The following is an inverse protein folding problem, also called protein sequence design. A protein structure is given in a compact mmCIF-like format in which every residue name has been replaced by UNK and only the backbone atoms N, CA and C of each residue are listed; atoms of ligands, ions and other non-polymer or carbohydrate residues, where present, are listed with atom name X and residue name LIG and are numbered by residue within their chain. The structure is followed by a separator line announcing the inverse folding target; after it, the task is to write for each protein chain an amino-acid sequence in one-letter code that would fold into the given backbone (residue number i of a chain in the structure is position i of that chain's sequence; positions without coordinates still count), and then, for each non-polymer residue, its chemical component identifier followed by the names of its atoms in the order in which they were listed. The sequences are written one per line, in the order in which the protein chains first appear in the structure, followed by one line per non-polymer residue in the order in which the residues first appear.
data_IF_002387623566
#
_entry.id   IF_002387623566
#
_cell.length_a   1.000
_cell.length_b   1.000
_cell.length_c   1.000
_cell.angle_alpha   90.00
_cell.angle_beta   90.00
_cell.angle_gamma   90.00
#
_symmetry.space_group_name_H-M   'P 1'
#
loop_
_entity.id
_entity.type
_entity.pdbx_description
1 polymer ?
#
# COMPACT_ATOMS: atom_id res chain seq x y z
N UNK A 1 4.51 -19.74 -21.30
CA UNK A 1 3.77 -19.24 -20.23
C UNK A 1 2.82 -20.24 -18.95
N UNK A 2 2.67 -19.47 -17.96
CA UNK A 2 1.91 -20.60 -17.20
C UNK A 2 0.58 -20.10 -17.32
N UNK A 3 -0.44 -20.44 -17.19
CA UNK A 3 -1.79 -19.95 -17.09
C UNK A 3 -1.92 -19.53 -15.85
N UNK A 4 -2.23 -18.11 -16.13
CA UNK A 4 -2.68 -17.36 -15.05
C UNK A 4 -3.80 -18.05 -14.25
N UNK A 5 -3.65 -18.74 -13.04
CA UNK A 5 -4.68 -19.05 -12.35
C UNK A 5 -5.57 -18.08 -11.34
N UNK A 6 -6.90 -17.94 -12.26
CA UNK A 6 -7.76 -17.16 -12.16
C UNK A 6 -8.20 -17.30 -10.87
N UNK A 7 -8.59 -16.53 -10.46
CA UNK A 7 -9.22 -16.31 -9.08
C UNK A 7 -10.99 -16.87 -9.23
N UNK A 8 -10.95 -18.13 -9.32
CA UNK A 8 -12.41 -18.77 -9.83
C UNK A 8 -13.29 -18.54 -7.93
N UNK A 9 -14.69 -17.59 -8.08
CA UNK A 9 -15.24 -17.52 -7.51
C UNK A 9 -16.18 -18.70 -7.37
N UNK A 10 -16.64 -19.57 -6.63
CA UNK A 10 -17.57 -20.46 -6.09
C UNK A 10 -18.78 -20.15 -5.62
N UNK A 11 -19.95 -20.82 -5.99
CA UNK A 11 -21.34 -20.88 -5.25
C UNK A 11 -21.35 -20.85 -3.48
N UNK A 12 -20.13 -21.46 -3.07
CA UNK A 12 -20.14 -21.65 -1.93
C UNK A 12 -19.66 -20.33 -1.22
N UNK A 13 -18.82 -19.50 -1.85
CA UNK A 13 -18.07 -18.11 -1.46
C UNK A 13 -19.47 -16.88 -1.84
N UNK A 14 -20.49 -17.39 -2.00
CA UNK A 14 -21.74 -15.89 -2.27
C UNK A 14 -22.37 -16.03 -0.78
N UNK A 15 -22.17 -14.60 -0.28
CA UNK A 15 -22.83 -14.98 1.29
C UNK A 15 -24.02 -14.06 0.88
N UNK A 16 -24.59 -13.58 0.17
CA UNK A 16 -26.07 -13.05 0.11
C UNK A 16 -27.10 -13.87 -0.99
N UNK A 17 -26.85 -15.27 -0.26
CA UNK A 17 -27.38 -16.60 -1.17
C UNK A 17 -28.81 -16.66 -1.65
N UNK A 18 -29.75 -16.31 -0.92
CA UNK A 18 -31.15 -15.78 -1.74
C UNK A 18 -31.33 -15.14 -2.35
N UNK A 19 -30.49 -13.71 -2.59
CA UNK A 19 -30.45 -12.52 -3.81
C UNK A 19 -29.46 -13.56 -4.85
N UNK A 20 -28.83 -14.55 -4.79
CA UNK A 20 -28.44 -15.02 -6.17
C UNK A 20 -28.88 -16.14 -6.50
N UNK A 21 -29.57 -16.67 -5.46
CA UNK A 21 -30.58 -17.79 -5.97
C UNK A 21 -31.42 -17.63 -6.91
N UNK A 22 -32.21 -16.06 -7.03
CA UNK A 22 -32.60 -15.26 -7.74
C UNK A 22 -32.35 -14.85 -9.43
N UNK A 23 -31.05 -14.58 -9.73
CA UNK A 23 -30.18 -14.37 -10.08
C UNK A 23 -28.91 -15.50 -11.27
N UNK A 24 -29.48 -16.45 -10.79
CA UNK A 24 -28.44 -17.28 -10.65
C UNK A 24 -28.22 -17.69 -12.12
N UNK A 25 -28.88 -17.97 -12.81
CA UNK A 25 -29.29 -18.79 -14.13
C UNK A 25 -28.99 -17.12 -14.98
N UNK A 26 -29.05 -15.63 -14.92
CA UNK A 26 -28.72 -14.70 -15.59
C UNK A 26 -27.27 -14.58 -15.62
N UNK A 27 -26.68 -14.37 -14.42
CA UNK A 27 -25.20 -13.87 -14.32
C UNK A 27 -24.22 -15.19 -14.75
N UNK A 28 -25.09 -16.66 -15.00
CA UNK A 28 -23.76 -17.65 -14.80
C UNK A 28 -23.44 -17.00 -16.82
N UNK A 29 -21.86 -17.76 -17.13
CA UNK A 29 -21.28 -18.33 -18.37
C UNK A 29 -22.02 -19.06 -18.59
N UNK A 30 -22.57 -19.15 -19.99
CA UNK A 30 -23.12 -20.26 -20.66
C UNK A 30 -22.31 -21.50 -21.17
N UNK A 31 -20.97 -21.25 -21.04
CA UNK A 31 -20.05 -22.19 -21.50
C UNK A 31 -19.20 -22.51 -20.49
N UNK A 32 -18.62 -21.65 -19.58
CA UNK A 32 -17.71 -21.99 -18.07
C UNK A 32 -18.45 -22.52 -17.32
N UNK A 33 -20.12 -22.24 -17.28
CA UNK A 33 -20.89 -22.78 -16.04
C UNK A 33 -20.79 -21.98 -14.47
N UNK A 34 -19.84 -21.01 -14.68
CA UNK A 34 -19.33 -20.06 -13.57
C UNK A 34 -19.80 -19.01 -13.66
N UNK A 35 -19.82 -18.13 -12.23
CA UNK A 35 -20.17 -16.63 -12.44
C UNK A 35 -19.18 -15.81 -13.67
N UNK A 36 -20.28 -15.44 -14.37
CA UNK A 36 -19.47 -13.88 -15.38
C UNK A 36 -18.60 -13.24 -14.66
N UNK A 37 -17.45 -13.71 -15.51
CA UNK A 37 -16.36 -12.78 -14.98
C UNK A 37 -16.45 -11.28 -16.32
N UNK A 38 -16.37 -10.38 -16.19
CA UNK A 38 -16.31 -9.32 -17.37
C UNK A 38 -17.60 -9.56 -18.49
N UNK A 39 -18.63 -9.78 -18.23
CA UNK A 39 -20.03 -10.48 -18.72
C UNK A 39 -20.18 -9.69 -20.56
N UNK A 40 -20.44 -10.67 -21.14
CA UNK A 40 -20.83 -9.73 -22.46
C UNK A 40 -22.10 -11.19 -22.82
N UNK A 41 -22.93 -10.09 -23.54
CA UNK A 41 -24.12 -11.11 -23.95
C UNK A 41 -24.16 -10.97 -25.54
N UNK A 42 -24.55 -11.81 -26.49
CA UNK A 42 -24.84 -12.19 -27.45
C UNK A 42 -26.10 -10.95 -27.67
N UNK A 43 -25.93 -10.19 -28.95
CA UNK A 43 -26.81 -9.17 -29.39
C UNK A 43 -28.12 -9.81 -29.56
N UNK A 44 -28.34 -11.00 -30.37
CA UNK A 44 -29.45 -11.64 -30.69
C UNK A 44 -30.30 -12.73 -29.49
N UNK A 45 -29.74 -13.70 -29.41
CA UNK A 45 -30.44 -14.42 -27.97
C UNK A 45 -30.07 -14.20 -26.31
N UNK A 46 -29.23 -12.65 -26.36
CA UNK A 46 -29.21 -12.72 -25.15
C UNK A 46 -28.55 -13.29 -23.58
N UNK A 47 -28.30 -14.59 -24.36
CA UNK A 47 -27.21 -15.22 -23.56
C UNK A 47 -26.34 -14.51 -23.17
N UNK A 48 -25.62 -15.09 -21.40
CA UNK A 48 -25.04 -14.46 -20.76
C UNK A 48 -23.02 -15.24 -20.86
N UNK A 49 -22.45 -14.43 -21.01
CA UNK A 49 -21.21 -15.71 -21.65
C UNK A 49 -19.79 -14.63 -20.47
N UNK A 50 -18.87 -15.06 -20.15
CA UNK A 50 -17.53 -14.41 -19.83
C UNK A 50 -16.65 -14.03 -21.43
N UNK A 51 -16.19 -12.66 -20.91
CA UNK A 51 -15.55 -12.28 -22.18
C UNK A 51 -14.69 -13.04 -22.82
N UNK A 52 -13.83 -13.40 -21.69
CA UNK A 52 -12.69 -14.49 -22.37
C UNK A 52 -12.88 -16.36 -22.99
N UNK A 53 -14.48 -16.69 -22.20
CA UNK A 53 -14.73 -18.05 -22.88
C UNK A 53 -15.38 -17.71 -24.25
N UNK A 54 -15.57 -16.46 -24.83
CA UNK A 54 -16.17 -15.85 -26.18
C UNK A 54 -15.33 -15.55 -26.78
N UNK A 55 -13.97 -15.03 -26.51
CA UNK A 55 -12.79 -13.84 -27.54
C UNK A 55 -12.85 -14.64 -28.23
N UNK A 56 -12.54 -15.68 -28.92
CA UNK A 56 -11.88 -16.41 -30.20
C UNK A 56 -13.19 -17.08 -30.57
N UNK A 57 -14.27 -16.72 -30.21
CA UNK A 57 -15.63 -16.79 -30.91
C UNK A 57 -16.06 -16.36 -32.13
N UNK A 58 -16.21 -16.98 -33.11
CA UNK A 58 -16.91 -16.02 -34.21
C UNK A 58 -18.14 -16.42 -34.09
N UNK A 59 -18.65 -17.03 -33.56
CA UNK A 59 -20.62 -17.13 -33.67
C UNK A 59 -20.64 -17.54 -31.96
N UNK A 60 -22.07 -16.78 -31.96
CA UNK A 60 -22.72 -17.32 -30.73
C UNK A 60 -22.52 -19.33 -30.65
N UNK A 61 -22.21 -19.69 -29.29
CA UNK A 61 -22.01 -21.02 -29.01
C UNK A 61 -23.65 -21.64 -29.27
N UNK A 62 -25.09 -21.16 -29.15
CA UNK A 62 -26.43 -21.23 -29.38
C UNK A 62 -26.58 -21.09 -31.11
N UNK A 63 -25.60 -21.12 -32.04
CA UNK A 63 -26.19 -20.92 -33.30
C UNK A 63 -27.42 -20.31 -33.29
N UNK A 64 -27.61 -19.31 -33.18
CA UNK A 64 -28.62 -17.81 -33.36
C UNK A 64 -28.17 -17.29 -34.34
N UNK A 65 -27.28 -17.46 -34.83
CA UNK A 65 -26.38 -16.93 -36.00
C UNK A 65 -26.38 -15.30 -35.79
N UNK A 66 -25.90 -14.94 -34.75
CA UNK A 66 -25.37 -13.84 -34.30
C UNK A 66 -23.54 -14.16 -33.82
N UNK A 67 -22.75 -13.04 -34.69
CA UNK A 67 -21.51 -12.86 -34.53
C UNK A 67 -20.83 -12.08 -33.42
N UNK A 68 -21.69 -11.06 -32.86
CA UNK A 68 -21.19 -9.93 -31.78
C UNK A 68 -21.92 -10.56 -30.53
N UNK A 69 -21.00 -10.32 -29.24
CA UNK A 69 -21.00 -10.32 -28.56
C UNK A 69 -20.82 -9.00 -27.73
N UNK A 70 -21.56 -7.90 -26.68
CA UNK A 70 -21.58 -6.85 -26.63
C UNK A 70 -21.78 -6.78 -24.87
N UNK A 71 -21.35 -5.80 -24.03
CA UNK A 71 -20.89 -5.86 -22.60
C UNK A 71 -22.57 -6.19 -22.05
N UNK A 72 -22.89 -6.91 -21.33
CA UNK A 72 -24.05 -7.20 -20.45
C UNK A 72 -24.20 -6.07 -19.23
N UNK A 73 -24.84 -4.61 -19.41
CA UNK A 73 -24.97 -3.95 -18.49
C UNK A 73 -25.60 -4.10 -17.36
N UNK A 74 -27.31 -5.36 -18.00
CA UNK A 74 -27.86 -5.90 -16.75
C UNK A 74 -27.38 -7.23 -15.95
N UNK A 75 -26.53 -7.67 -16.62
CA UNK A 75 -25.45 -8.59 -15.96
C UNK A 75 -24.39 -8.26 -14.74
N UNK A 76 -24.20 -6.61 -15.40
CA UNK A 76 -23.40 -5.99 -14.27
C UNK A 76 -23.59 -5.72 -13.41
N UNK A 77 -25.03 -4.82 -13.64
CA UNK A 77 -25.36 -4.23 -11.87
C UNK A 77 -25.66 -5.19 -11.52
N UNK A 78 -26.80 -6.91 -12.05
CA UNK A 78 -26.89 -7.98 -10.90
C UNK A 78 -25.92 -7.84 -9.92
N UNK A 79 -24.51 -8.11 -10.26
CA UNK A 79 -23.26 -8.92 -10.60
C UNK A 79 -22.85 -7.31 -9.31
N UNK A 80 -22.80 -6.61 -9.23
CA UNK A 80 -22.39 -5.60 -8.09
C UNK A 80 -23.47 -5.07 -7.16
N UNK A 81 -24.49 -6.20 -7.02
CA UNK A 81 -24.72 -6.33 -5.88
C UNK A 81 -24.74 -7.62 -5.11
N UNK A 82 -23.83 -8.70 -5.59
CA UNK A 82 -23.90 -9.75 -5.25
C UNK A 82 -22.33 -9.42 -4.01
N UNK A 83 -22.59 -10.16 -3.32
CA UNK A 83 -21.59 -10.16 -1.61
C UNK A 83 -20.50 -11.48 -1.86
N UNK A 84 -19.57 -11.59 -2.37
CA UNK A 84 -18.47 -12.76 -2.02
C UNK A 84 -17.89 -12.79 -1.00
N UNK A 85 -17.67 -13.50 0.14
CA UNK A 85 -16.65 -13.95 1.16
C UNK A 85 -15.21 -14.43 0.29
N UNK A 86 -14.36 -13.66 0.68
CA UNK A 86 -13.13 -13.97 0.39
C UNK A 86 -12.26 -14.73 1.27
N UNK A 87 -11.70 -15.56 0.54
CA UNK A 87 -11.07 -16.70 1.63
C UNK A 87 -10.21 -16.29 3.12
N UNK A 88 -10.05 -14.98 3.18
CA UNK A 88 -9.49 -14.22 4.23
C UNK A 88 -10.79 -14.15 5.18
N UNK A 89 -12.05 -14.80 4.65
CA UNK A 89 -12.64 -14.41 6.03
C UNK A 89 -14.18 -12.86 5.63
N UNK A 90 -13.49 -11.99 5.04
CA UNK A 90 -13.75 -10.59 4.46
C UNK A 90 -15.24 -10.52 3.43
N UNK A 91 -16.48 -10.21 3.57
CA UNK A 91 -17.23 -9.85 2.48
C UNK A 91 -17.04 -8.82 1.88
N UNK A 92 -17.19 -8.98 0.40
CA UNK A 92 -16.84 -7.94 -0.66
C UNK A 92 -17.95 -7.98 -1.63
N UNK A 93 -18.38 -6.55 -2.49
CA UNK A 93 -18.80 -6.70 -3.36
C UNK A 93 -18.08 -7.07 -4.42
N UNK A 94 -18.60 -7.80 -5.69
CA UNK A 94 -18.52 -8.90 -6.49
C UNK A 94 -17.51 -7.64 -7.72
N UNK A 95 -18.53 -6.37 -7.90
CA UNK A 95 -17.47 -5.70 -8.71
C UNK A 95 -16.21 -4.70 -8.64
N UNK A 96 -15.80 -4.73 -7.05
CA UNK A 96 -14.88 -4.33 -6.15
C UNK A 96 -13.51 -5.56 -6.86
N UNK A 97 -14.32 -6.45 -6.95
CA UNK A 97 -12.66 -7.99 -6.81
C UNK A 97 -12.83 -7.81 -8.34
N UNK A 98 -13.59 -7.38 -9.14
CA UNK A 98 -13.14 -7.61 -10.66
C UNK A 98 -12.41 -6.55 -11.31
N UNK A 99 -12.71 -5.59 -10.61
CA UNK A 99 -11.99 -4.33 -10.85
C UNK A 99 -10.05 -4.45 -10.05
N UNK A 100 -9.67 -4.61 -9.38
CA UNK A 100 -8.87 -5.55 -8.75
C UNK A 100 -8.12 -6.20 -9.26
N UNK A 101 -9.08 -7.42 -10.49
CA UNK A 101 -8.55 -8.60 -10.86
C UNK A 101 -7.77 -7.88 -12.32
N UNK A 102 -8.66 -6.47 -12.92
CA UNK A 102 -8.11 -6.14 -14.02
C UNK A 102 -7.01 -5.43 -13.52
N UNK A 103 -7.08 -4.62 -12.80
CA UNK A 103 -5.81 -4.19 -12.36
C UNK A 103 -4.94 -5.46 -11.97
N UNK A 104 -4.90 -5.92 -11.77
CA UNK A 104 -3.41 -7.35 -11.06
C UNK A 104 -2.97 -7.54 -12.61
N UNK A 105 -4.17 -7.92 -13.69
CA UNK A 105 -3.61 -8.51 -14.95
C UNK A 105 -2.56 -7.03 -15.29
N UNK A 106 -2.91 -5.71 -15.33
CA UNK A 106 -2.43 -5.07 -16.12
C UNK A 106 -0.88 -4.50 -15.39
N UNK A 107 -1.11 -5.35 -14.29
CA UNK A 107 0.32 -4.41 -13.15
C UNK A 107 1.27 -5.92 -12.95
N UNK A 108 2.35 -5.82 -13.50
CA UNK A 108 3.12 -6.55 -13.33
C UNK A 108 3.92 -6.10 -12.43
N UNK A 109 3.48 -5.13 -11.40
CA UNK A 109 3.87 -4.26 -10.39
C UNK A 109 5.34 -5.20 -9.83
N UNK A 110 6.53 -4.94 -10.12
CA UNK A 110 7.58 -5.10 -9.15
C UNK A 110 7.13 -4.60 -8.08
N UNK A 111 6.30 -4.56 -7.33
CA UNK A 111 6.06 -3.77 -5.49
C UNK A 111 5.18 -5.06 -5.37
N UNK A 112 4.35 -6.00 -6.13
CA UNK A 112 3.46 -6.83 -5.58
C UNK A 112 4.02 -8.01 -5.15
N UNK A 113 3.76 -8.72 -3.83
CA UNK A 113 4.44 -10.20 -3.04
C UNK A 113 2.89 -11.10 -3.35
N UNK A 114 3.73 -12.35 -3.06
CA UNK A 114 2.77 -13.41 -2.36
C UNK A 114 3.64 -13.70 -0.89
N UNK A 115 2.38 -13.85 -0.03
CA UNK A 115 2.99 -13.74 1.30
C UNK A 115 1.76 -15.31 1.89
N UNK A 116 2.83 -16.05 2.85
CA UNK A 116 2.12 -17.35 3.35
C UNK A 116 1.19 -16.99 4.22
N UNK A 117 0.74 -15.63 4.85
CA UNK A 117 0.07 -15.28 6.18
C UNK A 117 -1.07 -14.87 5.31
N UNK A 118 -0.96 -14.46 3.48
CA UNK A 118 -2.31 -13.65 3.27
C UNK A 118 -2.30 -14.91 1.76
N UNK A 119 -3.32 -15.28 1.29
CA UNK A 119 -3.59 -15.63 -0.02
C UNK A 119 -3.86 -15.12 -0.98
N UNK A 120 -3.76 -13.47 -0.98
CA UNK A 120 -3.52 -12.98 -2.09
C UNK A 120 -2.16 -12.44 -2.35
N UNK A 121 -1.98 -11.67 -3.35
CA UNK A 121 -1.40 -11.08 -3.86
C UNK A 121 -1.31 -9.65 -2.95
N UNK A 122 -0.40 -9.15 -2.34
CA UNK A 122 0.30 -7.86 -1.35
C UNK A 122 0.98 -7.09 -1.99
N UNK A 123 0.29 -5.97 -2.02
CA UNK A 123 1.28 -4.53 -2.87
C UNK A 123 1.78 -3.61 -1.84
N UNK A 124 3.12 -3.20 -1.68
CA UNK A 124 3.74 -2.26 -1.23
C UNK A 124 2.94 -0.41 -1.12
N UNK A 125 2.39 -0.36 -0.75
CA UNK A 125 1.52 1.32 -0.88
C UNK A 125 2.28 1.87 0.47
N UNK A 126 2.29 3.57 0.50
CA UNK A 126 2.35 4.38 1.66
C UNK A 126 0.72 4.15 1.46
N UNK A 127 0.53 4.65 2.65
CA UNK A 127 -1.06 5.42 3.04
C UNK A 127 -0.30 6.46 4.13
N UNK A 128 -0.82 7.78 3.19
CA UNK A 128 -1.25 9.16 4.03
C UNK A 128 -1.80 9.46 4.91
N UNK A 129 -1.70 10.02 5.72
CA UNK A 129 -2.35 10.58 6.89
C UNK A 129 -3.48 9.73 7.73
N UNK A 130 -3.12 8.02 7.87
CA UNK A 130 -3.76 6.77 8.58
C UNK A 130 -3.24 5.92 8.97
N UNK A 131 -3.52 6.10 10.92
CA UNK A 131 -3.16 5.12 11.59
C UNK A 131 -3.58 3.85 11.08
N UNK A 132 -2.89 3.18 10.96
CA UNK A 132 -3.06 1.58 10.61
C UNK A 132 -2.39 0.58 11.54
N UNK A 133 -3.19 -0.53 11.49
CA UNK A 133 -2.74 -2.01 11.97
C UNK A 133 -2.13 -3.17 11.61
N UNK A 134 -0.97 -4.06 11.86
CA UNK A 134 -0.95 -4.96 11.13
C UNK A 134 -1.80 -6.16 11.34
N UNK A 135 -2.18 -7.02 10.45
CA UNK A 135 -3.54 -7.50 10.36
C UNK A 135 -2.75 -9.29 11.37
N UNK A 136 -1.41 -9.11 10.86
CA UNK A 136 -1.00 -10.34 11.32
C UNK A 136 0.12 -10.12 12.97
N UNK A 137 1.03 -9.19 13.34
CA UNK A 137 1.15 -8.71 14.65
C UNK A 137 0.28 -8.36 15.61
N UNK A 138 -0.37 -7.08 14.95
CA UNK A 138 -1.37 -6.61 15.69
C UNK A 138 -0.73 -5.18 15.93
N UNK A 139 0.89 -5.33 15.65
CA UNK A 139 1.31 -3.79 15.86
C UNK A 139 0.42 -2.77 15.28
N UNK A 140 0.71 -1.68 15.31
CA UNK A 140 -0.23 0.05 15.53
C UNK A 140 1.14 0.41 14.21
N UNK A 141 0.77 1.39 13.52
CA UNK A 141 1.81 2.21 12.88
C UNK A 141 1.38 3.34 12.06
N UNK A 142 2.40 4.33 12.05
CA UNK A 142 1.59 5.96 11.64
C UNK A 142 1.68 6.52 10.13
N UNK A 143 1.04 7.64 10.22
CA UNK A 143 0.43 7.94 8.91
C UNK A 143 1.71 7.98 7.57
N UNK A 144 2.60 7.54 7.60
CA UNK A 144 3.78 7.60 6.76
C UNK A 144 4.62 6.18 6.85
N UNK A 145 4.39 5.17 7.79
CA UNK A 145 4.96 4.13 7.63
C UNK A 145 4.49 3.03 6.40
N UNK A 146 4.89 2.81 5.68
CA UNK A 146 4.51 1.55 4.24
C UNK A 146 4.09 0.63 5.23
N UNK A 147 3.03 -0.12 4.56
CA UNK A 147 2.41 -1.26 4.32
C UNK A 147 2.46 -1.78 3.22
N UNK A 148 2.21 -2.86 3.16
CA UNK A 148 2.02 -4.46 2.38
C UNK A 148 0.26 -4.14 2.70
N UNK A 149 -0.31 -3.91 1.46
CA UNK A 149 -1.98 -3.94 1.59
C UNK A 149 -2.57 -5.00 0.97
N UNK A 150 -3.48 -5.75 0.72
CA UNK A 150 -3.95 -6.37 -0.05
C UNK A 150 -5.04 -5.75 -0.84
N UNK A 151 -5.19 -5.20 -1.95
CA UNK A 151 -6.17 -4.18 -2.62
C UNK A 151 -7.90 -5.32 -2.31
N UNK A 152 -7.48 -6.77 -2.54
CA UNK A 152 -8.61 -7.54 -2.25
C UNK A 152 -9.31 -7.45 -0.97
N UNK A 153 -8.42 -7.38 0.31
CA UNK A 153 -9.49 -7.75 0.79
C UNK A 153 -9.04 -6.20 2.28
N UNK A 154 -8.33 -5.66 1.86
CA UNK A 154 -7.76 -4.60 2.87
C UNK A 154 -6.99 -5.34 4.17
N UNK A 155 -6.44 -6.41 3.89
CA UNK A 155 -5.48 -6.85 4.66
C UNK A 155 -4.02 -6.09 4.39
N UNK A 156 -3.73 -5.64 5.61
CA UNK A 156 -2.56 -4.52 6.01
C UNK A 156 -0.79 -5.60 6.86
N UNK A 157 -0.18 -5.96 6.08
CA UNK A 157 0.89 -6.52 6.87
C UNK A 157 2.30 -5.40 6.80
N UNK A 158 3.38 -5.44 8.22
CA UNK A 158 3.99 -4.76 8.03
C UNK A 158 5.31 -5.53 7.73
N UNK A 159 6.22 -4.44 7.28
CA UNK A 159 7.71 -5.50 6.49
C UNK A 159 8.72 -6.53 7.49
N UNK A 160 8.33 -6.69 8.80
CA UNK A 160 8.67 -7.72 9.43
C UNK A 160 7.74 -8.97 9.06
N UNK A 161 6.92 -8.74 8.89
CA UNK A 161 5.50 -10.01 8.83
C UNK A 161 6.00 -10.43 7.36
N UNK A 162 5.89 -9.62 6.28
CA UNK A 162 5.93 -9.48 4.96
C UNK A 162 7.29 -10.39 4.80
N UNK A 163 8.61 -9.61 5.05
CA UNK A 163 9.83 -9.96 5.16
C UNK A 163 10.08 -11.66 5.48
N UNK A 164 9.10 -11.90 6.52
CA UNK A 164 9.73 -13.53 6.71
C UNK A 164 8.38 -14.79 6.48
N UNK A 165 7.38 -14.00 5.60
CA UNK A 165 6.52 -14.63 4.83
C UNK A 165 6.45 -14.48 3.14
N UNK A 166 7.30 -14.33 2.59
CA UNK A 166 7.24 -13.87 1.20
C UNK A 166 7.54 -15.27 0.26
N UNK A 167 6.49 -15.85 -0.08
CA UNK A 167 6.41 -17.58 -1.36
C UNK A 167 7.01 -16.46 -2.51
N UNK A 168 6.57 -15.38 -2.99
CA UNK A 168 6.85 -15.00 -4.30
C UNK A 168 7.18 -13.35 -4.35
N UNK A 169 7.53 -12.52 -5.03
CA UNK A 169 8.01 -11.18 -5.27
C UNK A 169 9.02 -10.79 -4.76
N UNK A 170 9.68 -9.49 -4.56
CA UNK A 170 10.89 -9.00 -3.96
C UNK A 170 10.38 -7.46 -3.10
N UNK A 171 10.89 -7.74 -2.45
CA UNK A 171 10.50 -6.64 -1.05
C UNK A 171 11.06 -4.92 -1.97
N UNK A 172 10.40 -3.80 -1.59
CA UNK A 172 10.90 -3.14 -2.15
C UNK A 172 11.82 -2.08 -1.28
N UNK A 173 12.80 -1.46 -1.95
CA UNK A 173 14.27 -1.28 -1.36
C UNK A 173 14.10 0.24 -0.83
N UNK A 174 13.04 0.87 -1.18
CA UNK A 174 12.54 2.03 -0.29
C UNK A 174 11.73 1.87 1.06
N UNK A 175 10.99 0.61 1.04
CA UNK A 175 10.51 -0.38 2.33
C UNK A 175 11.71 -0.66 3.36
N UNK A 176 12.39 -1.03 2.67
CA UNK A 176 14.27 -1.80 3.33
C UNK A 176 14.28 -0.62 4.28
N UNK A 177 14.85 0.55 3.23
CA UNK A 177 15.34 2.20 3.59
C UNK A 177 14.52 2.25 4.93
N UNK A 178 13.18 2.32 4.51
CA UNK A 178 12.86 3.16 6.05
C UNK A 178 12.51 2.34 7.14
N UNK A 179 12.73 0.94 6.98
CA UNK A 179 12.74 0.28 8.66
C UNK A 179 14.19 0.39 9.02
N UNK A 180 15.40 0.33 8.31
CA UNK A 180 16.15 0.94 8.75
C UNK A 180 17.20 1.71 9.04
N UNK A 181 16.10 2.82 8.68
CA UNK A 181 16.78 4.41 8.60
C UNK A 181 16.13 4.56 9.64
N UNK A 182 14.67 4.03 10.34
CA UNK A 182 14.36 4.50 11.85
C UNK A 182 13.86 2.93 12.93
N UNK A 183 15.24 2.83 13.15
CA UNK A 183 15.23 1.52 13.74
C UNK A 183 14.00 1.92 15.40
N UNK A 184 14.18 3.28 15.48
CA UNK A 184 13.15 3.28 16.87
C UNK A 184 11.57 3.58 16.24
N UNK A 185 11.10 2.05 16.12
CA UNK A 185 9.58 2.04 15.97
C UNK A 185 9.21 3.51 17.24
N UNK A 186 8.57 3.91 16.67
CA UNK A 186 7.84 5.24 17.22
C UNK A 186 7.10 4.51 18.41
N UNK A 187 7.96 4.69 19.64
CA UNK A 187 6.59 3.40 20.84
C UNK A 187 5.48 4.51 20.71
N UNK A 188 4.45 3.99 21.44
CA UNK A 188 3.50 4.86 21.66
C UNK A 188 2.88 5.71 22.01
N UNK A 189 4.06 6.82 22.66
CA UNK A 189 4.47 7.96 22.66
C UNK A 189 4.82 9.66 22.04
N UNK A 190 5.58 8.63 20.99
CA UNK A 190 6.09 9.47 20.25
C UNK A 190 5.47 10.41 19.20
N UNK A 191 4.20 10.21 19.03
CA UNK A 191 3.04 11.21 18.30
C UNK A 191 2.16 11.55 19.20
N UNK A 192 2.41 13.07 19.48
CA UNK A 192 1.74 13.85 19.91
C UNK A 192 1.41 14.80 19.23
N UNK A 193 2.32 15.20 18.32
CA UNK A 193 2.27 16.52 17.22
C UNK A 193 2.42 15.67 16.05
N UNK A 194 1.51 16.00 14.96
CA UNK A 194 2.04 16.40 13.62
C UNK A 194 2.34 17.72 13.33
N UNK A 195 3.81 17.72 12.77
CA UNK A 195 4.42 18.54 11.88
C UNK A 195 3.68 19.14 10.77
N UNK A 196 2.92 20.42 11.33
CA UNK A 196 1.98 21.43 9.62
C UNK A 196 2.64 22.68 9.74
N UNK A 197 2.24 22.95 8.68
CA UNK A 197 2.63 24.38 8.35
C UNK A 197 1.26 25.28 8.67
N UNK A 198 0.97 25.89 9.55
CA UNK A 198 0.17 27.30 9.96
C UNK A 198 -0.23 28.00 8.32
N UNK A 199 -0.55 28.33 7.33
CA UNK A 199 -0.85 29.38 6.70
C UNK A 199 -1.66 30.42 7.33
N UNK A 200 -1.77 30.52 8.71
CA UNK A 200 -2.68 31.92 9.49
C UNK A 200 -2.11 31.98 10.65
N UNK A 201 -2.34 32.92 11.35
CA UNK A 201 -1.35 33.12 12.35
C UNK A 201 -2.00 32.05 13.72
N UNK A 202 -0.69 31.25 14.21
CA UNK A 202 -1.40 30.58 15.46
C UNK A 202 -0.54 30.78 16.90
N UNK A 203 -1.03 30.25 18.20
CA UNK A 203 -0.60 30.82 19.28
C UNK A 203 -0.15 29.72 19.86
N UNK A 204 1.00 29.41 20.36
CA UNK A 204 1.80 28.23 20.86
C UNK A 204 1.03 28.33 22.23
N UNK A 205 0.35 26.96 22.85
CA UNK A 205 -0.23 26.60 23.88
C UNK A 205 0.65 26.51 25.09
N UNK A 206 1.71 26.13 25.01
CA UNK A 206 3.09 26.27 25.67
C UNK A 206 3.72 27.48 26.30
N UNK A 207 3.97 28.16 24.95
CA UNK A 207 4.44 29.52 25.38
C UNK A 207 4.04 30.95 25.22
N UNK A 208 2.73 30.77 24.61
CA UNK A 208 1.48 31.33 24.56
C UNK A 208 2.05 33.10 23.57
N UNK A 209 3.26 32.47 22.73
CA UNK A 209 3.89 33.38 21.83
C UNK A 209 2.56 33.39 20.69
N UNK A 210 2.63 34.09 19.77
CA UNK A 210 1.73 34.21 18.51
C UNK A 210 2.92 34.68 17.30
N UNK A 211 2.28 33.45 16.21
CA UNK A 211 3.19 33.22 15.49
C UNK A 211 2.63 33.81 13.93
N UNK A 212 3.07 34.41 13.35
CA UNK A 212 2.60 35.08 11.91
C UNK A 212 2.49 34.31 10.70
N UNK A 213 3.83 33.91 10.98
CA UNK A 213 4.51 33.70 9.22
C UNK A 213 4.49 32.18 9.18
N UNK A 214 4.71 31.49 7.93
CA UNK A 214 4.87 30.48 7.32
C UNK A 214 5.86 29.44 8.45
N UNK A 215 5.64 29.53 9.59
CA UNK A 215 6.75 28.68 10.83
C UNK A 215 6.43 27.56 11.15
N UNK A 216 7.16 26.35 10.88
CA UNK A 216 6.87 25.36 11.16
C UNK A 216 6.21 24.81 13.01
N UNK A 217 5.12 24.42 12.90
CA UNK A 217 4.23 24.18 14.11
C UNK A 217 3.81 22.71 14.33
N UNK A 218 3.84 22.39 15.88
CA UNK A 218 3.10 20.93 15.94
C UNK A 218 1.67 20.87 16.74
N UNK A 219 1.07 20.06 16.09
CA UNK A 219 -0.71 20.47 16.49
C UNK A 219 -1.28 18.87 16.82
N UNK A 220 -1.72 19.05 18.31
CA UNK A 220 -2.17 17.63 18.43
C UNK A 220 -3.57 17.52 17.45
N UNK A 221 -3.99 16.82 17.28
CA UNK A 221 -5.01 16.39 15.79
C UNK A 221 -6.17 15.97 16.92
N UNK A 222 -5.84 15.52 18.07
CA UNK A 222 -6.73 15.28 19.56
C UNK A 222 -7.74 16.15 19.91
N UNK A 223 -6.67 17.23 20.62
CA UNK A 223 -7.10 18.28 21.50
C UNK A 223 -6.88 20.08 21.29
N UNK A 224 -6.51 19.96 19.61
CA UNK A 224 -6.43 21.42 19.17
C UNK A 224 -4.71 22.22 19.99
N UNK A 225 -4.45 21.17 20.18
CA UNK A 225 -2.58 21.66 21.15
C UNK A 225 -1.86 21.91 20.24
N UNK A 226 -1.58 23.50 20.08
CA UNK A 226 -0.61 24.36 18.63
C UNK A 226 0.96 23.78 19.85
N UNK A 227 1.98 23.31 19.28
CA UNK A 227 3.17 23.67 19.54
C UNK A 227 3.93 24.25 18.87
N UNK A 228 4.79 24.85 19.39
CA UNK A 228 6.13 25.67 18.29
C UNK A 228 6.77 24.88 18.72
N UNK A 229 8.24 25.22 17.51
CA UNK A 229 8.67 23.92 17.31
C UNK A 229 10.12 24.24 18.18
N UNK A 230 10.31 25.13 18.29
CA UNK A 230 11.35 25.58 19.86
C UNK A 230 11.09 24.76 20.89
N UNK A 231 9.54 24.91 21.27
CA UNK A 231 8.99 24.23 22.24
C UNK A 231 8.78 22.47 22.60
N UNK A 232 8.72 22.34 20.83
CA UNK A 232 8.71 20.61 20.31
C UNK A 232 10.35 19.94 21.09
N UNK A 233 10.85 20.88 19.70
CA UNK A 233 12.20 20.40 20.14
C UNK A 233 12.76 20.13 21.75
N UNK A 234 12.65 21.10 22.44
CA UNK A 234 13.35 20.71 23.92
C UNK A 234 12.50 19.87 24.99
N UNK A 235 11.00 19.93 24.45
CA UNK A 235 10.78 18.86 25.22
C UNK A 235 10.51 17.22 24.66
N UNK A 236 11.09 16.85 23.37
CA UNK A 236 11.52 15.73 23.22
C UNK A 236 12.69 15.28 23.62
N UNK A 237 13.96 16.70 23.61
CA UNK A 237 15.17 16.44 24.52
C UNK A 237 15.17 16.02 26.05
N UNK A 238 14.26 16.48 26.51
CA UNK A 238 14.14 16.31 28.17
C UNK A 238 13.36 14.98 28.29
N UNK A 239 12.66 14.01 27.51
CA UNK A 239 12.09 13.01 27.22
C UNK A 239 13.25 11.75 27.31
N UNK A 240 14.02 11.91 26.76
CA UNK A 240 15.23 11.11 26.31
C UNK A 240 16.17 10.90 27.43
N UNK A 241 16.39 12.56 28.18
CA UNK A 241 17.37 12.13 29.35
C UNK A 241 16.59 11.50 30.54
N UNK A 242 15.06 11.37 30.58
CA UNK A 242 14.85 11.29 31.94
C UNK A 242 14.52 9.64 31.55
N UNK A 243 14.97 8.70 30.55
CA UNK A 243 15.37 7.42 30.35
C UNK A 243 16.41 6.99 31.28
N UNK A 244 16.35 7.22 33.13
CA UNK A 244 17.19 6.88 33.54
C UNK A 244 17.61 4.96 33.15
N UNK A 245 18.61 4.67 33.10
CA UNK A 245 19.03 2.89 33.06
C UNK A 245 18.28 2.22 34.60
N UNK A 246 17.23 1.23 34.24
CA UNK A 246 16.75 0.67 35.65
C UNK A 246 18.36 -0.26 35.65
N UNK A 247 18.92 -0.02 36.78
CA UNK A 247 20.41 -0.55 37.72
C UNK A 247 19.06 -1.58 38.53
N UNK A 248 19.05 -3.26 37.62
CA UNK A 248 18.78 -4.13 38.18
C UNK A 248 20.24 -5.09 37.91
N UNK A 249 21.52 -5.30 38.45
CA UNK A 249 22.64 -5.79 38.88
C UNK A 249 22.28 -7.17 39.10
N UNK A 250 22.01 -8.08 38.72
CA UNK A 250 21.89 -9.52 39.20
C UNK A 250 23.28 -10.02 38.64
N UNK A 251 24.04 -10.33 40.23
CA UNK A 251 25.73 -10.71 39.91
C UNK A 251 25.72 -12.60 38.92
N UNK A 252 26.20 -12.69 38.09
CA UNK A 252 26.77 -13.39 37.96
C UNK A 252 28.31 -13.75 37.66
N UNK A 253 28.84 -15.00 37.84
CA UNK A 253 30.88 -14.64 38.47
C UNK A 253 31.32 -15.68 37.06
N UNK A 254 32.62 -15.02 37.43
CA UNK A 254 33.67 -15.20 36.40
C UNK A 254 33.36 -16.15 35.40
N UNK A 255 34.13 -15.13 34.40
CA UNK A 255 34.99 -16.07 33.26
C UNK A 255 35.78 -15.20 32.57
N UNK A 256 36.91 -15.68 32.09
CA UNK A 256 38.38 -15.45 31.92
C UNK A 256 38.65 -14.78 30.94
N UNK A 257 40.15 -13.85 31.52
CA UNK A 257 40.67 -12.66 30.56
C UNK A 257 41.50 -13.21 29.54
N UNK A 258 40.96 -12.07 28.22
CA UNK A 258 42.18 -12.52 27.20
C UNK A 258 43.10 -10.68 26.98
N UNK A 259 43.76 -10.94 26.69
CA UNK A 259 45.28 -9.88 26.08
C UNK A 259 45.02 -8.69 25.58
N UNK A 260 44.92 -7.52 25.80
CA UNK A 260 45.35 -6.27 25.44
C UNK A 260 45.16 -6.38 24.02
N UNK A 261 44.86 -5.26 22.74
CA UNK A 261 45.63 -5.20 21.78
C UNK A 261 45.20 -3.20 21.80
N UNK A 262 46.62 -2.85 21.90
CA UNK A 262 46.88 -1.52 21.78
C UNK A 262 46.26 -0.84 20.28
N UNK A 263 45.92 0.80 20.33
CA UNK A 263 45.61 1.16 19.51
C UNK A 263 46.65 1.86 18.78
N UNK A 264 46.91 1.22 17.29
CA UNK A 264 47.93 2.25 16.24
C UNK A 264 47.13 3.71 15.75
N UNK A 265 48.32 4.41 15.93
CA UNK A 265 48.20 5.34 15.23
C UNK A 265 49.08 6.19 14.27
N UNK A 266 48.69 6.36 12.97
CA UNK A 266 49.18 7.17 12.43
C UNK A 266 47.95 7.34 10.79
N UNK A 267 47.23 8.02 10.35
CA UNK A 267 46.79 8.74 9.34
C UNK A 267 47.30 10.11 9.27
N UNK A 268 48.22 10.61 8.88
CA UNK A 268 48.51 12.00 8.57
C UNK A 268 47.42 12.60 7.16
N UNK A 269 46.85 13.62 7.53
CA UNK A 269 46.22 14.35 6.67
C UNK A 269 47.18 15.26 5.62
N UNK A 270 46.91 14.99 4.27
CA UNK A 270 47.91 15.51 3.28
C UNK A 270 47.05 16.30 2.42
N UNK A 271 47.33 17.86 2.44
CA UNK A 271 46.76 18.59 1.65
C UNK A 271 46.59 18.25 -0.12
N UNK A 272 46.34 19.16 -0.74
CA UNK A 272 46.32 19.65 -1.93
C UNK A 272 45.45 19.72 -2.94
N UNK A 273 45.24 20.45 -3.54
CA UNK A 273 44.51 21.25 -5.32
C UNK A 273 44.26 20.53 -6.32
N UNK A 274 42.95 21.68 -6.42
CA UNK A 274 42.58 22.39 -7.38
C UNK A 274 41.65 21.92 -8.75
N UNK A 275 41.04 22.81 -9.40
CA UNK A 275 40.64 23.24 -10.84
C UNK A 275 39.61 22.31 -11.44
N UNK A 276 38.05 22.85 -11.74
CA UNK A 276 37.54 22.63 -12.58
C UNK A 276 36.86 24.36 -13.11
N UNK A 277 37.17 24.52 -14.18
CA UNK A 277 36.41 25.37 -14.81
C UNK A 277 34.84 25.67 -15.19
N UNK A 278 34.75 26.85 -15.37
CA UNK A 278 33.61 27.27 -16.15
C UNK A 278 32.49 26.54 -17.38
N UNK A 279 31.05 26.68 -17.71
CA UNK A 279 30.77 26.76 -18.64
C UNK A 279 28.99 26.45 -18.67
N UNK A 280 28.45 27.18 -18.63
CA UNK A 280 27.03 27.55 -18.93
C UNK A 280 26.78 27.99 -20.09
N UNK A 281 26.56 27.21 -21.18
CA UNK A 281 25.71 27.69 -22.62
C UNK A 281 24.38 27.39 -22.05
N UNK A 282 23.82 28.70 -22.47
CA UNK A 282 22.49 28.49 -22.37
C UNK A 282 22.00 28.31 -23.76
N UNK A 283 20.73 27.32 -24.26
CA UNK A 283 19.93 26.88 -25.34
C UNK A 283 18.96 27.34 -24.85
N UNK A 284 18.19 28.61 -26.45
CA UNK A 284 16.73 28.97 -26.69
C UNK A 284 16.25 28.03 -27.07
N UNK A 285 14.48 27.31 -27.10
CA UNK A 285 13.71 26.59 -27.68
C UNK A 285 13.14 27.28 -29.09
N UNK A 286 13.25 27.22 -29.99
CA UNK A 286 12.34 26.94 -31.07
C UNK A 286 11.30 27.06 -31.30
N UNK A 287 9.98 27.72 -31.18
CA UNK A 287 8.55 27.86 -31.51
C UNK A 287 8.20 27.20 -32.75
N UNK A 288 8.31 25.93 -32.53
CA UNK A 288 7.22 25.99 -34.39
C UNK A 288 5.97 26.09 -34.74
N UNK A 289 5.34 26.93 -35.28
CA UNK A 289 3.71 27.27 -35.27
C UNK A 289 3.59 26.84 -36.57
N UNK A 290 2.76 25.15 -36.43
CA UNK A 290 1.85 24.87 -37.97
C UNK A 290 0.82 25.25 -37.87
N UNK A 291 0.35 25.95 -39.42
CA UNK A 291 -0.64 26.62 -39.82
C UNK A 291 -1.55 25.78 -40.93
N UNK A 292 -1.98 25.65 -40.81
CA UNK A 292 -3.29 24.94 -41.45
C UNK A 292 -3.43 25.28 -42.89
N UNK A 293 -3.24 24.13 -43.58
CA UNK A 293 -4.43 24.47 -45.19
C UNK A 293 -5.20 22.78 -45.60
#
# INVERSE_FOLDING_TARGET
MQPIETLLFEEKDVVNREFYRGIKNMIKCSVCLNIAQNPVQCDKCQQCFCSQCVKDLSHCPFNCGSHQFIPSLMCQQLLSKLIIRCECGRDKKYDLLNKELDKNNKITNEYTIKSKLHKHPVQCIRRFLQTWTCDNCKNRFYDDTPTYHCTLCDYDICYECAKNSITEGTLKTEMIQYYQSKPEILTQYSTISQLHHHPIEYNCDSCHNKFTDDIPSFRCTLCDFDLCYDYAERTSVQQNNNVQPSNNTQQIPNVQQFPNVQPNPNIQQNNNNANAQQNSNANPLKKKNIVNR
#
